data_IF_505924939534
#
_entry.id   IF_505924939534
#
_cell.length_a   1.000
_cell.length_b   1.000
_cell.length_c   1.000
_cell.angle_alpha   90.00
_cell.angle_beta   90.00
_cell.angle_gamma   90.00
#
_symmetry.space_group_name_H-M   'P 1'
#
loop_
_entity.id
_entity.type
_entity.pdbx_description
1 polymer ?
#
# COMPACT_ATOMS: atom_id res chain seq x y z
N UNK A 1 5.37 11.84 22.87
CA UNK A 1 4.87 11.53 21.54
C UNK A 1 3.80 11.43 21.59
N UNK A 2 3.00 11.31 20.42
CA UNK A 2 1.82 10.56 19.96
C UNK A 2 2.12 9.50 19.20
N UNK A 3 1.20 8.69 19.03
CA UNK A 3 1.14 7.17 18.50
C UNK A 3 0.50 7.79 17.33
N UNK A 4 1.11 7.47 16.25
CA UNK A 4 0.81 7.30 14.84
C UNK A 4 -0.37 7.25 14.50
N UNK A 5 -1.14 8.09 13.78
CA UNK A 5 -2.68 8.09 13.35
C UNK A 5 -2.83 6.74 12.10
N UNK A 6 -3.99 7.40 12.22
CA UNK A 6 -4.77 5.59 10.91
C UNK A 6 -4.03 6.72 9.63
N UNK A 7 -3.53 8.28 9.36
CA UNK A 7 -2.88 8.58 7.82
C UNK A 7 -2.12 8.81 7.88
N UNK A 8 -0.79 8.61 9.35
CA UNK A 8 0.42 8.17 9.04
C UNK A 8 0.50 6.76 8.81
N UNK A 9 -0.13 5.95 9.11
CA UNK A 9 -0.04 4.39 9.06
C UNK A 9 -0.39 4.20 7.14
N UNK A 10 -1.17 4.79 6.77
CA UNK A 10 -1.65 4.81 5.32
C UNK A 10 -0.59 5.18 4.66
N UNK A 11 -0.29 6.48 4.96
CA UNK A 11 0.79 7.39 4.18
C UNK A 11 2.21 6.21 3.95
N UNK A 12 2.21 5.42 5.39
CA UNK A 12 3.59 4.58 5.31
C UNK A 12 3.18 3.47 4.69
N UNK A 13 2.13 2.88 4.83
CA UNK A 13 1.73 1.61 2.98
C UNK A 13 1.93 2.33 2.12
N UNK A 14 1.36 3.59 1.74
CA UNK A 14 1.89 4.34 0.37
C UNK A 14 2.78 4.57 0.02
N UNK A 15 3.92 4.77 0.86
CA UNK A 15 5.89 4.86 0.90
C UNK A 15 5.87 3.70 0.22
N UNK A 16 5.94 2.58 0.93
CA UNK A 16 5.96 1.51 0.61
C UNK A 16 5.86 0.70 -0.40
N UNK A 17 4.75 1.14 -0.91
CA UNK A 17 4.30 0.63 -2.30
C UNK A 17 5.10 1.44 -3.60
N UNK A 18 5.53 2.56 -3.37
CA UNK A 18 5.98 3.53 -4.27
C UNK A 18 7.54 2.92 -4.14
N UNK A 19 7.87 2.48 -3.01
CA UNK A 19 8.97 2.02 -3.26
C UNK A 19 9.45 0.58 -3.94
N UNK A 20 8.43 0.36 -3.87
CA UNK A 20 8.14 -1.46 -4.17
C UNK A 20 8.18 -1.50 -5.35
N UNK A 21 7.25 -0.82 -6.18
CA UNK A 21 6.86 -0.65 -7.63
C UNK A 21 8.55 0.09 -8.17
N UNK A 22 9.16 1.12 -7.85
CA UNK A 22 10.45 1.61 -8.38
C UNK A 22 11.32 1.01 -8.34
N UNK A 23 11.70 -0.07 -7.41
CA UNK A 23 12.00 -0.81 -7.07
C UNK A 23 12.00 -1.93 -8.66
N UNK A 24 10.72 -2.44 -8.60
CA UNK A 24 10.61 -3.61 -9.54
C UNK A 24 11.20 -3.12 -10.96
N UNK A 25 10.79 -1.05 -11.44
CA UNK A 25 10.93 -1.08 -12.47
C UNK A 25 12.33 -0.56 -12.57
N UNK A 26 13.13 -0.60 -11.76
CA UNK A 26 14.46 -0.37 -12.34
C UNK A 26 15.14 -2.44 -12.37
N UNK A 27 14.64 -2.93 -11.71
CA UNK A 27 15.02 -4.06 -12.37
C UNK A 27 14.70 -4.49 -13.45
N UNK A 28 13.45 -4.37 -13.65
CA UNK A 28 12.71 -4.62 -15.17
C UNK A 28 13.62 -4.26 -16.24
N UNK A 29 13.95 -2.84 -16.13
CA UNK A 29 15.02 -2.04 -16.87
C UNK A 29 16.27 -2.75 -17.12
N UNK A 30 17.27 -3.21 -15.99
CA UNK A 30 18.14 -4.01 -15.68
C UNK A 30 18.06 -5.38 -16.73
N UNK A 31 17.12 -5.88 -16.55
CA UNK A 31 16.94 -7.09 -17.07
C UNK A 31 17.12 -8.31 -16.12
N UNK A 32 17.07 -8.46 -14.69
CA UNK A 32 18.03 -9.22 -14.10
C UNK A 32 16.66 -9.57 -12.88
N UNK A 33 15.66 -9.72 -13.79
CA UNK A 33 14.69 -9.87 -12.69
C UNK A 33 14.15 -11.43 -13.33
N UNK A 34 13.37 -12.31 -12.04
CA UNK A 34 12.92 -13.19 -12.51
C UNK A 34 11.57 -13.10 -12.73
N UNK A 35 10.85 -14.26 -13.24
CA UNK A 35 9.19 -13.63 -12.90
C UNK A 35 8.78 -14.08 -11.52
N UNK A 36 9.38 -14.85 -10.99
CA UNK A 36 9.15 -15.25 -9.48
C UNK A 36 9.10 -14.16 -8.64
N UNK A 37 10.55 -12.92 -9.23
CA UNK A 37 10.24 -12.22 -8.25
C UNK A 37 9.37 -11.08 -8.61
N UNK A 38 9.28 -11.37 -9.63
CA UNK A 38 7.64 -10.54 -10.21
C UNK A 38 6.59 -10.41 -9.08
N UNK A 39 5.89 -11.58 -9.52
CA UNK A 39 5.35 -12.25 -8.67
C UNK A 39 4.94 -11.92 -7.23
N UNK A 40 6.48 -12.24 -6.46
CA UNK A 40 6.65 -11.85 -4.94
C UNK A 40 6.62 -10.03 -4.91
N UNK A 41 7.00 -9.15 -5.79
CA UNK A 41 6.76 -7.85 -5.86
C UNK A 41 5.32 -7.28 -5.50
N UNK A 42 4.58 -7.95 -6.74
CA UNK A 42 3.44 -8.17 -6.92
C UNK A 42 2.63 -8.21 -5.80
N UNK A 43 2.62 -9.13 -5.25
CA UNK A 43 1.82 -9.81 -3.93
C UNK A 43 2.64 -8.44 -2.49
N UNK A 44 2.96 -8.89 -2.78
CA UNK A 44 3.80 -7.69 -1.26
C UNK A 44 2.91 -6.26 -1.78
N UNK A 45 2.69 -5.88 -3.01
CA UNK A 45 1.95 -4.38 -3.01
C UNK A 45 0.46 -4.60 -2.61
N UNK A 46 0.18 -5.94 -3.74
CA UNK A 46 -1.27 -5.74 -3.46
C UNK A 46 -1.59 -5.95 -1.72
N UNK A 47 -0.97 -6.46 -0.66
CA UNK A 47 -0.93 -6.97 0.42
C UNK A 47 -1.37 -5.06 1.46
N UNK A 48 -0.01 -4.53 0.80
CA UNK A 48 0.29 -3.12 1.13
C UNK A 48 -1.41 -2.47 0.49
N UNK A 49 -1.62 -2.45 -0.35
CA UNK A 49 -2.85 -1.90 -0.56
C UNK A 49 -4.19 -2.41 -0.05
N UNK A 50 -3.89 -3.68 0.48
CA UNK A 50 -4.85 -4.30 1.29
C UNK A 50 -5.30 -3.64 2.86
N UNK A 51 -4.14 -3.48 3.44
CA UNK A 51 -3.84 -2.81 4.37
C UNK A 51 -4.14 -1.35 4.75
N UNK A 52 -3.93 -0.97 3.51
CA UNK A 52 -4.47 0.63 3.55
C UNK A 52 -5.87 0.84 2.89
N UNK A 53 -6.58 0.07 2.50
CA UNK A 53 -7.96 -0.09 2.01
C UNK A 53 -8.62 -0.32 3.74
N UNK A 54 -8.15 -1.06 4.25
CA UNK A 54 -8.65 -1.40 6.10
C UNK A 54 -8.43 -0.17 6.79
N UNK A 55 -7.49 0.38 6.71
CA UNK A 55 -6.97 1.15 7.71
C UNK A 55 -8.29 2.74 6.96
N UNK A 56 -7.98 2.69 5.79
CA UNK A 56 -8.91 4.16 5.40
C UNK A 56 -10.29 3.50 5.89
N UNK A 57 -10.81 2.34 5.78
CA UNK A 57 -12.22 2.65 6.19
C UNK A 57 -12.22 2.66 7.93
N UNK A 58 -10.79 2.62 8.61
CA UNK A 58 -11.33 2.87 9.59
C UNK A 58 -11.36 4.30 10.49
N UNK A 59 -11.17 4.94 9.14
CA UNK A 59 -10.87 6.44 9.64
C UNK A 59 -12.07 6.80 9.06
N UNK A 60 -12.82 6.29 8.40
CA UNK A 60 -14.25 7.16 8.16
C UNK A 60 -15.14 7.28 9.34
N UNK A 61 -15.84 8.64 9.45
CA UNK A 61 -16.73 9.03 9.90
C UNK A 61 -17.44 8.49 10.41
N UNK A 62 -17.66 8.14 11.76
CA UNK A 62 -18.69 7.21 12.19
C UNK A 62 -20.23 7.59 11.61
N UNK A 63 -20.41 9.07 11.16
CA UNK A 63 -21.75 9.95 10.87
C UNK A 63 -21.51 8.90 9.74
N UNK A 64 -21.39 8.08 8.86
CA UNK A 64 -21.26 7.55 8.06
C UNK A 64 -22.29 8.49 7.31
N UNK A 65 -21.40 9.01 7.14
CA UNK A 65 -22.27 10.24 6.37
C UNK A 65 -21.95 9.67 5.07
N UNK A 66 -22.05 8.37 5.35
CA UNK A 66 -21.60 7.78 4.20
C UNK A 66 -23.25 7.24 3.66
N UNK A 67 -23.85 7.05 3.61
CA UNK A 67 -24.37 6.45 3.73
C UNK A 67 -24.72 6.15 2.31
N UNK A 68 -24.56 5.08 1.55
CA UNK A 68 -24.89 4.80 0.87
C UNK A 68 -25.78 5.26 0.13
N UNK A 69 -27.09 5.73 0.66
CA UNK A 69 -28.15 5.74 -0.20
C UNK A 69 -28.45 5.32 -0.64
#
# INVERSE_FOLDING_TARGET
MSPPTFAHRILECLTSMKLRVGSLRLRLRSGTISTEEIETCLAAIEQDIDTAAVLAQDVQPSGGSRSPA
#
